data_IF_802593001185
#
_entry.id   IF_802593001185
#
_cell.length_a   1.000
_cell.length_b   1.000
_cell.length_c   1.000
_cell.angle_alpha   90.00
_cell.angle_beta   90.00
_cell.angle_gamma   90.00
#
_symmetry.space_group_name_H-M   'P 1'
#
loop_
_entity.id
_entity.type
_entity.pdbx_description
1 polymer ?
#
# COMPACT_ATOMS: atom_id res chain seq x y z
N UNK A 1 -10.71 -29.02 19.97
CA UNK A 1 -10.00 -27.95 21.10
C UNK A 1 -8.37 -28.40 21.41
N UNK A 2 -7.11 -27.36 21.41
CA UNK A 2 -6.10 -27.29 22.42
C UNK A 2 -6.49 -26.96 23.37
N UNK A 3 -5.88 -27.23 24.42
CA UNK A 3 -5.78 -27.05 25.93
C UNK A 3 -4.47 -26.67 26.04
N UNK A 4 -3.78 -25.99 26.87
CA UNK A 4 -2.70 -25.16 27.53
C UNK A 4 -2.58 -24.73 29.18
N UNK A 5 -2.35 -24.78 30.11
CA UNK A 5 -2.23 -24.30 30.97
C UNK A 5 -1.24 -23.15 31.58
N UNK A 6 -1.72 -22.10 31.88
CA UNK A 6 -0.91 -21.03 31.62
C UNK A 6 -0.34 -20.97 33.24
N UNK A 7 0.96 -20.03 32.90
CA UNK A 7 1.93 -20.00 34.46
C UNK A 7 1.11 -20.10 35.85
N UNK A 8 -0.12 -19.25 35.52
CA UNK A 8 -1.34 -18.76 36.59
C UNK A 8 -1.81 -20.19 36.99
N UNK A 9 -2.07 -21.28 36.13
CA UNK A 9 -2.51 -22.69 36.34
C UNK A 9 -4.28 -22.23 35.86
N UNK A 10 -4.13 -20.83 34.95
CA UNK A 10 -5.40 -20.75 34.06
C UNK A 10 -5.60 -21.70 33.09
N UNK A 11 -6.74 -22.33 32.77
CA UNK A 11 -7.19 -22.62 31.00
C UNK A 11 -6.81 -21.95 30.15
N UNK A 12 -6.52 -22.54 29.16
CA UNK A 12 -6.42 -21.95 27.78
C UNK A 12 -6.68 -22.80 26.83
N UNK A 13 -8.02 -22.50 25.91
CA UNK A 13 -8.15 -23.21 24.64
C UNK A 13 -8.03 -22.44 23.30
N UNK A 14 -7.43 -23.41 22.60
CA UNK A 14 -7.23 -22.74 21.01
C UNK A 14 -7.69 -23.87 20.01
N UNK A 15 -8.19 -23.56 19.01
CA UNK A 15 -9.21 -24.24 18.04
C UNK A 15 -8.01 -24.83 17.35
N UNK A 16 -8.17 -25.88 16.83
CA UNK A 16 -7.27 -26.95 16.65
C UNK A 16 -6.20 -26.34 15.14
N UNK A 17 -7.08 -26.09 13.91
CA UNK A 17 -6.94 -25.36 12.81
C UNK A 17 -5.74 -24.31 13.29
N UNK A 18 -6.14 -23.42 14.19
CA UNK A 18 -5.40 -22.44 14.56
C UNK A 18 -3.90 -23.09 14.96
N UNK A 19 -4.24 -23.79 15.98
CA UNK A 19 -2.84 -24.38 16.67
C UNK A 19 -1.78 -25.56 15.82
N UNK A 20 -2.64 -25.91 15.20
CA UNK A 20 -1.51 -27.05 14.26
C UNK A 20 -1.19 -26.09 12.67
N UNK A 21 -1.54 -24.90 12.58
CA UNK A 21 -1.41 -23.52 11.68
C UNK A 21 0.06 -23.12 12.57
N UNK A 22 0.25 -22.60 13.42
CA UNK A 22 0.87 -22.09 14.43
C UNK A 22 2.16 -23.20 14.40
N UNK A 23 2.11 -24.47 15.20
CA UNK A 23 3.12 -25.38 15.14
C UNK A 23 3.57 -25.56 13.84
N UNK A 24 2.72 -26.25 12.80
CA UNK A 24 3.61 -26.59 11.66
C UNK A 24 4.03 -25.56 10.34
N UNK A 25 3.56 -24.28 10.47
CA UNK A 25 3.60 -23.76 9.61
C UNK A 25 4.63 -22.25 9.76
N UNK A 26 3.87 -21.56 11.05
CA UNK A 26 4.68 -20.44 11.80
C UNK A 26 5.78 -20.29 12.57
N UNK A 27 5.68 -21.36 13.57
CA UNK A 27 6.95 -20.92 14.33
C UNK A 27 8.33 -22.12 13.85
N UNK A 28 8.28 -22.79 12.78
CA UNK A 28 9.27 -23.54 12.09
C UNK A 28 10.36 -22.55 12.00
N UNK A 29 11.83 -22.74 12.21
CA UNK A 29 13.02 -22.12 12.18
C UNK A 29 12.99 -20.41 12.67
N UNK A 30 11.88 -20.22 13.98
CA UNK A 30 11.96 -19.00 14.84
C UNK A 30 12.17 -19.45 16.22
N UNK A 31 12.88 -20.53 16.52
CA UNK A 31 13.10 -21.15 17.53
C UNK A 31 12.15 -20.95 19.02
N UNK A 32 11.01 -20.79 18.46
CA UNK A 32 9.94 -20.69 19.26
C UNK A 32 9.25 -22.22 18.76
N UNK A 33 8.21 -22.57 20.09
CA UNK A 33 6.91 -23.58 19.93
C UNK A 33 5.77 -23.01 20.04
N UNK A 34 4.55 -23.70 19.69
CA UNK A 34 3.55 -23.28 19.48
C UNK A 34 2.91 -23.24 20.98
N UNK A 35 3.26 -23.83 21.80
CA UNK A 35 2.77 -23.86 23.31
C UNK A 35 3.36 -22.36 23.86
N UNK A 36 4.57 -21.70 23.64
CA UNK A 36 5.52 -20.56 23.98
C UNK A 36 4.79 -19.44 23.60
N UNK A 37 4.22 -19.59 22.08
CA UNK A 37 3.65 -18.50 21.23
C UNK A 37 2.20 -18.20 22.12
N UNK A 38 1.19 -19.45 22.25
CA UNK A 38 -0.11 -19.66 22.96
C UNK A 38 -0.25 -19.01 24.36
N UNK A 39 1.18 -19.23 24.91
CA UNK A 39 1.41 -18.86 26.41
C UNK A 39 1.40 -17.46 26.62
N UNK A 40 2.53 -16.80 25.57
CA UNK A 40 1.99 -15.15 25.61
C UNK A 40 0.76 -14.74 25.53
N UNK A 41 0.44 -15.09 24.51
CA UNK A 41 -1.09 -14.33 23.83
C UNK A 41 -1.75 -15.04 25.02
N UNK A 42 -2.70 -16.20 26.40
CA UNK A 42 -2.90 -16.38 27.10
C UNK A 42 -2.47 -15.42 28.47
N UNK A 43 -1.60 -15.09 28.55
CA UNK A 43 -0.43 -13.82 29.63
C UNK A 43 -1.46 -12.78 29.17
N UNK A 44 -1.16 -12.34 28.11
CA UNK A 44 -1.53 -10.62 27.31
C UNK A 44 -3.04 -10.64 27.52
N UNK A 45 -3.58 -11.58 27.56
CA UNK A 45 -5.28 -11.98 27.27
C UNK A 45 -6.03 -11.54 28.75
N UNK A 46 -5.09 -12.49 29.61
CA UNK A 46 -5.74 -12.13 31.34
C UNK A 46 -5.31 -10.67 32.05
N UNK A 47 -4.02 -10.28 31.35
CA UNK A 47 -3.13 -9.14 31.98
C UNK A 47 -4.07 -7.45 30.99
N UNK A 48 -4.59 -7.91 29.98
CA UNK A 48 -5.04 -6.59 29.28
C UNK A 48 -6.32 -6.57 28.39
N UNK A 49 -7.17 -7.92 29.01
CA UNK A 49 -8.66 -7.82 28.56
C UNK A 49 -9.65 -7.37 29.64
N UNK A 50 -9.19 -7.22 30.70
CA UNK A 50 -9.89 -6.27 31.30
C UNK A 50 -10.15 -4.85 31.08
N UNK A 51 -9.05 -4.47 30.69
CA UNK A 51 -8.96 -2.54 30.75
C UNK A 51 -9.32 -2.12 28.92
N UNK A 52 -9.29 -3.81 28.18
CA UNK A 52 -10.04 -3.84 27.08
C UNK A 52 -11.68 -3.68 26.99
N UNK A 53 -12.53 -4.19 28.10
CA UNK A 53 -13.62 -3.87 28.34
C UNK A 53 -14.08 -2.92 28.66
N UNK A 54 -12.81 -2.30 29.92
CA UNK A 54 -13.07 -0.84 30.34
C UNK A 54 -13.69 0.16 29.41
N UNK A 55 -12.52 0.52 28.05
CA UNK A 55 -12.49 1.11 27.18
C UNK A 55 -13.90 1.03 26.31
N UNK A 56 -14.49 0.06 26.06
CA UNK A 56 -15.79 -0.53 25.36
C UNK A 56 -16.55 -0.17 25.90
N UNK A 57 -16.93 -0.17 27.63
CA UNK A 57 -18.06 0.87 28.15
C UNK A 57 -17.61 1.86 28.75
N UNK A 58 -16.40 2.57 28.47
CA UNK A 58 -16.62 3.73 28.40
C UNK A 58 -17.10 4.59 27.29
N UNK A 59 -16.62 3.78 26.00
CA UNK A 59 -17.20 4.30 24.91
C UNK A 59 -18.91 4.18 24.70
N UNK A 60 -19.80 2.98 25.55
CA UNK A 60 -20.94 2.85 25.74
C UNK A 60 -21.37 3.89 26.18
N UNK A 61 -21.08 4.56 27.54
CA UNK A 61 -21.41 5.39 29.03
C UNK A 61 -21.32 6.59 28.02
N UNK A 62 -20.36 6.78 27.16
CA UNK A 62 -19.99 8.58 26.53
C UNK A 62 -21.08 8.19 25.20
N UNK A 63 -21.24 7.30 24.91
CA UNK A 63 -22.53 7.75 23.49
C UNK A 63 -24.29 7.44 24.37
N UNK A 64 -24.13 6.71 25.52
CA UNK A 64 -25.54 7.17 26.32
C UNK A 64 -25.81 8.02 26.97
N UNK A 65 -24.69 8.97 26.70
CA UNK A 65 -24.92 10.24 27.69
C UNK A 65 -24.96 11.41 26.51
N UNK A 66 -24.59 11.14 25.48
CA UNK A 66 -25.04 12.01 23.81
C UNK A 66 -26.45 11.66 24.10
N UNK A 67 -27.08 10.43 23.47
CA UNK A 67 -28.45 9.84 23.74
C UNK A 67 -29.46 10.67 24.64
N UNK A 68 -28.80 10.51 25.57
CA UNK A 68 -29.92 11.34 26.78
C UNK A 68 -30.13 12.57 26.74
N UNK A 69 -28.86 13.66 26.49
CA UNK A 69 -28.78 14.54 25.85
C UNK A 69 -30.13 14.94 25.23
N UNK A 70 -29.79 14.59 23.37
CA UNK A 70 -30.74 14.75 22.88
C UNK A 70 -32.13 14.84 22.84
N UNK A 71 -32.52 13.14 23.64
CA UNK A 71 -33.29 12.80 23.84
C UNK A 71 -34.09 13.74 24.63
N UNK A 72 -33.88 14.34 25.58
CA UNK A 72 -33.77 15.23 26.88
C UNK A 72 -34.56 16.27 25.93
N UNK A 73 -33.69 17.03 25.01
CA UNK A 73 -33.48 18.30 23.90
C UNK A 73 -35.10 18.08 23.27
N UNK A 74 -35.13 16.69 22.66
CA UNK A 74 -36.36 16.59 21.81
C UNK A 74 -37.38 16.76 22.52
N UNK A 75 -37.60 16.07 24.17
CA UNK A 75 -38.98 15.77 24.59
C UNK A 75 -38.93 17.05 25.33
N UNK A 76 -38.02 18.14 25.43
CA UNK A 76 -38.15 19.64 25.38
C UNK A 76 -38.95 20.59 24.38
N UNK A 77 -39.41 19.88 23.66
CA UNK A 77 -39.26 20.34 22.31
C UNK A 77 -38.71 21.35 21.60
N UNK A 78 -37.31 21.18 21.71
CA UNK A 78 -36.32 21.57 20.69
C UNK A 78 -36.64 20.90 19.48
N UNK A 79 -36.32 21.16 18.05
CA UNK A 79 -35.86 21.41 17.04
C UNK A 79 -34.69 22.35 16.26
N UNK A 80 -33.83 21.35 15.43
CA UNK A 80 -32.31 22.23 15.04
C UNK A 80 -32.67 22.87 13.97
N UNK A 81 -32.57 24.18 13.78
CA UNK A 81 -32.98 25.19 13.17
C UNK A 81 -31.32 25.36 12.72
N UNK A 82 -31.49 26.36 10.76
CA UNK A 82 -30.15 26.29 10.45
C UNK A 82 -29.29 27.92 11.53
N UNK A 83 -30.64 28.60 12.41
CA UNK A 83 -30.34 29.88 13.19
C UNK A 83 -29.50 29.13 14.27
N UNK A 84 -30.30 28.25 14.58
CA UNK A 84 -29.86 27.70 16.13
C UNK A 84 -28.73 26.86 16.09
N UNK A 85 -28.33 26.70 14.63
CA UNK A 85 -27.25 25.45 14.69
C UNK A 85 -25.79 25.91 15.66
N UNK A 86 -25.95 27.21 15.44
CA UNK A 86 -24.24 27.89 16.22
C UNK A 86 -24.49 27.89 17.64
N UNK A 87 -25.50 28.02 18.00
CA UNK A 87 -26.07 27.73 19.44
C UNK A 87 -25.91 26.34 20.00
N UNK A 88 -26.21 25.51 18.84
CA UNK A 88 -26.67 23.54 19.52
C UNK A 88 -25.20 23.37 19.43
N UNK A 89 -24.45 24.04 18.04
CA UNK A 89 -22.93 23.74 19.20
C UNK A 89 -22.41 24.10 19.74
N UNK A 90 -22.45 25.57 20.26
CA UNK A 90 -21.95 25.68 21.56
C UNK A 90 -22.23 25.03 22.44
N UNK A 91 -23.30 24.86 22.66
CA UNK A 91 -23.81 23.51 24.05
C UNK A 91 -23.75 22.52 23.96
N UNK A 92 -24.05 22.13 22.44
CA UNK A 92 -23.13 20.59 22.70
C UNK A 92 -21.59 20.21 22.96
N UNK A 93 -20.79 21.53 22.84
CA UNK A 93 -19.55 21.25 22.69
C UNK A 93 -19.18 21.58 24.21
N UNK A 94 -19.70 22.12 25.04
CA UNK A 94 -19.86 22.36 26.51
C UNK A 94 -20.07 21.18 27.12
N UNK A 95 -21.23 19.82 26.49
CA UNK A 95 -21.52 19.05 27.03
C UNK A 95 -20.54 17.88 27.20
N UNK A 96 -19.57 18.10 25.95
CA UNK A 96 -18.83 16.69 25.53
C UNK A 96 -17.60 17.28 26.56
N UNK A 97 -17.44 18.80 27.35
CA UNK A 97 -16.61 18.79 27.63
C UNK A 97 -16.78 18.44 29.31
N UNK A 98 -18.09 19.07 29.72
CA UNK A 98 -18.60 19.16 31.23
C UNK A 98 -18.26 17.42 31.04
N UNK A 99 -18.96 16.13 29.99
CA UNK A 99 -18.53 15.30 30.18
C UNK A 99 -17.12 14.25 30.31
N UNK A 100 -16.52 14.82 30.39
CA UNK A 100 -15.12 14.74 30.25
C UNK A 100 -14.51 13.88 28.65
N UNK A 101 -15.18 14.11 27.86
CA UNK A 101 -15.49 13.80 26.37
C UNK A 101 -14.13 14.42 25.63
N UNK A 102 -14.32 15.96 25.63
CA UNK A 102 -13.34 16.94 25.14
C UNK A 102 -12.51 17.23 26.21
N UNK A 103 -11.33 17.59 26.44
CA UNK A 103 -9.88 17.86 27.27
C UNK A 103 -10.08 19.23 26.62
N UNK A 104 -9.66 20.27 27.72
CA UNK A 104 -9.89 21.84 27.29
C UNK A 104 -8.45 22.08 26.22
N UNK A 105 -8.55 22.47 25.20
CA UNK A 105 -7.51 22.58 24.36
C UNK A 105 -6.18 23.49 25.19
N UNK A 106 -5.02 22.96 25.46
CA UNK A 106 -3.78 23.31 25.74
C UNK A 106 -2.75 22.66 24.46
N UNK A 107 -1.88 24.07 24.32
CA UNK A 107 -0.67 24.08 23.55
C UNK A 107 0.29 22.53 24.21
N UNK A 108 0.23 21.67 23.80
CA UNK A 108 1.12 20.68 23.99
C UNK A 108 2.65 20.50 22.73
N UNK A 109 3.66 20.71 23.01
CA UNK A 109 5.03 20.96 22.67
C UNK A 109 5.52 19.27 22.95
N UNK A 110 6.00 18.92 21.92
CA UNK A 110 6.16 17.60 21.50
C UNK A 110 6.98 17.16 20.20
N UNK A 111 8.35 15.62 20.10
CA UNK A 111 8.69 15.65 19.50
C UNK A 111 8.53 13.96 19.02
N UNK A 112 8.33 13.00 17.67
CA UNK A 112 8.29 12.08 17.99
C UNK A 112 9.77 11.70 17.85
N UNK A 113 9.75 10.52 18.19
CA UNK A 113 11.26 9.64 18.43
C UNK A 113 11.24 8.50 17.92
N UNK A 114 10.08 8.17 16.87
CA UNK A 114 10.19 6.95 15.96
C UNK A 114 11.64 6.64 14.90
N UNK A 115 12.47 6.16 15.02
CA UNK A 115 13.57 6.54 13.93
C UNK A 115 12.99 6.14 12.69
N UNK A 116 14.19 6.80 12.10
CA UNK A 116 14.27 6.43 10.35
C UNK A 116 14.09 4.81 10.14
N UNK A 117 12.53 4.79 8.92
CA UNK A 117 12.73 3.41 9.32
C UNK A 117 12.75 3.59 7.71
N UNK A 118 12.47 2.37 6.82
CA UNK A 118 12.21 2.74 5.74
C UNK A 118 11.81 3.74 4.34
N UNK A 119 12.67 4.37 3.66
CA UNK A 119 12.49 5.21 2.77
C UNK A 119 11.28 5.93 2.37
N UNK A 120 10.70 4.47 2.04
CA UNK A 120 8.93 4.75 1.70
C UNK A 120 7.83 5.15 3.08
N UNK A 121 8.77 5.03 4.06
CA UNK A 121 8.26 6.02 5.15
C UNK A 121 7.92 7.78 4.72
N UNK A 122 9.18 7.72 4.32
CA UNK A 122 9.88 9.23 4.05
C UNK A 122 9.53 10.16 2.60
N UNK A 123 8.75 9.20 1.94
CA UNK A 123 8.58 9.31 -0.04
C UNK A 123 7.23 9.86 0.17
N UNK A 124 6.70 10.43 -0.55
CA UNK A 124 5.41 10.85 -0.93
C UNK A 124 4.98 9.60 -1.98
N UNK A 125 3.69 9.19 -1.91
CA UNK A 125 3.40 8.46 -3.46
C UNK A 125 1.86 7.25 -2.30
N UNK A 126 1.11 7.00 -3.64
CA UNK A 126 0.03 5.88 -3.33
C UNK A 126 0.14 5.28 -1.99
N UNK A 127 -0.58 4.78 -1.39
CA UNK A 127 -1.30 3.35 -0.73
C UNK A 127 -2.03 2.89 -0.70
N UNK A 128 -1.55 1.48 -1.39
CA UNK A 128 -3.00 0.57 -1.83
C UNK A 128 -3.34 -0.40 -0.41
N UNK A 129 -4.79 -0.82 -0.36
CA UNK A 129 -4.86 -1.41 0.87
C UNK A 129 -5.50 -2.65 0.06
N UNK A 130 -5.16 -4.20 0.43
CA UNK A 130 -5.58 -5.10 -0.17
C UNK A 130 -6.18 -6.09 0.79
N UNK A 131 -7.54 -7.12 0.73
CA UNK A 131 -7.72 -8.13 1.93
C UNK A 131 -6.49 -9.26 1.51
N UNK A 132 -6.51 -9.21 2.65
CA UNK A 132 -5.45 -10.53 2.61
C UNK A 132 -5.90 -11.89 2.71
N UNK A 133 -7.30 -12.34 2.82
CA UNK A 133 -8.40 -13.24 2.70
C UNK A 133 -8.54 -13.84 1.15
N UNK A 134 -7.78 -12.78 0.14
CA UNK A 134 -7.61 -13.00 -1.60
C UNK A 134 -6.28 -13.32 -1.51
N UNK A 135 -5.39 -14.20 -1.69
CA UNK A 135 -4.32 -14.24 -2.40
C UNK A 135 -3.84 -13.69 -3.67
N UNK A 136 -4.82 -13.24 -4.60
CA UNK A 136 -4.51 -12.92 -5.83
C UNK A 136 -4.35 -11.50 -5.41
N UNK A 137 -5.44 -11.21 -4.59
CA UNK A 137 -5.01 -9.61 -4.37
C UNK A 137 -4.59 -8.82 -3.71
N UNK A 138 -3.93 -10.07 -2.66
CA UNK A 138 -2.58 -9.89 -1.68
C UNK A 138 -1.18 -9.75 -2.42
N UNK A 139 -1.33 -10.64 -3.26
CA UNK A 139 -0.02 -10.92 -4.57
C UNK A 139 -0.17 -9.51 -5.88
N UNK A 140 -1.02 -9.09 -5.83
CA UNK A 140 -1.24 -7.48 -6.72
C UNK A 140 -1.35 -6.66 -6.02
N UNK A 141 -1.29 -6.75 -4.67
CA UNK A 141 -1.04 -5.05 -3.85
C UNK A 141 0.42 -5.16 -3.84
N UNK A 142 1.38 -6.53 -3.02
CA UNK A 142 2.75 -6.08 -3.56
C UNK A 142 3.79 -6.20 -4.72
N UNK A 143 2.92 -6.60 -5.77
CA UNK A 143 3.16 -5.92 -6.92
C UNK A 143 2.95 -4.49 -7.53
N UNK A 144 1.80 -3.90 -6.55
CA UNK A 144 1.39 -2.50 -7.41
C UNK A 144 2.31 -1.09 -7.11
N UNK A 145 3.59 -1.85 -6.71
CA UNK A 145 4.82 -0.65 -6.58
C UNK A 145 4.78 0.04 -8.18
N UNK A 146 5.50 -0.98 -9.07
CA UNK A 146 5.39 -0.94 -10.39
C UNK A 146 3.86 -1.21 -11.65
N UNK A 147 3.42 0.06 -12.08
CA UNK A 147 2.43 -0.20 -12.92
C UNK A 147 2.49 0.11 -14.30
N UNK A 148 2.12 -0.56 -15.34
CA UNK A 148 2.72 0.20 -16.82
C UNK A 148 1.39 1.34 -17.00
N UNK A 149 1.54 2.85 -17.14
CA UNK A 149 0.98 3.80 -17.57
C UNK A 149 0.74 3.24 -18.75
N UNK A 150 0.73 2.79 -19.18
CA UNK A 150 0.11 2.47 -20.47
C UNK A 150 -1.64 1.98 -20.39
N UNK A 151 -1.13 0.95 -19.96
CA UNK A 151 -2.23 -0.73 -19.28
C UNK A 151 -3.24 0.74 -18.44
N UNK A 152 -2.82 0.99 -17.53
CA UNK A 152 -3.74 2.32 -17.13
C UNK A 152 -4.65 3.22 -17.70
N UNK A 153 -3.91 3.87 -18.24
CA UNK A 153 -4.68 5.01 -19.37
C UNK A 153 -5.54 4.04 -20.27
N UNK A 154 -5.23 3.09 -20.86
CA UNK A 154 -5.56 2.49 -22.44
C UNK A 154 -7.12 1.57 -21.53
N UNK A 155 -7.16 1.38 -20.14
CA UNK A 155 -8.13 0.04 -19.40
C UNK A 155 -8.90 1.11 -18.94
N UNK A 156 -8.47 2.20 -18.57
CA UNK A 156 -9.73 3.01 -17.76
C UNK A 156 -10.26 3.65 -18.39
N UNK A 157 -11.28 4.00 -17.69
CA UNK A 157 -12.52 5.38 -18.14
C UNK A 157 -12.26 6.79 -18.10
N UNK A 158 -10.83 7.14 -18.07
CA UNK A 158 -10.04 7.80 -18.38
C UNK A 158 -10.42 8.53 -19.84
N UNK A 159 -11.02 9.57 -20.41
CA UNK A 159 -11.20 9.73 -22.31
C UNK A 159 -12.60 9.00 -22.46
N UNK A 160 -13.33 8.41 -21.80
CA UNK A 160 -14.53 7.93 -21.98
C UNK A 160 -15.29 7.93 -23.56
N UNK A 161 -14.91 9.06 -24.02
CA UNK A 161 -15.45 9.05 -25.76
C UNK A 161 -15.35 8.42 -26.83
N UNK A 162 -13.59 7.62 -26.03
CA UNK A 162 -12.74 7.22 -27.13
C UNK A 162 -12.85 5.35 -26.46
N UNK A 163 -13.54 4.75 -27.08
CA UNK A 163 -13.83 3.42 -26.25
C UNK A 163 -12.79 2.59 -26.77
N UNK A 164 -12.33 1.89 -26.13
CA UNK A 164 -11.49 0.83 -26.45
C UNK A 164 -11.47 -0.29 -26.97
N UNK A 165 -12.54 -1.01 -27.53
CA UNK A 165 -12.66 -2.07 -28.14
C UNK A 165 -13.17 -1.43 -29.52
N UNK A 166 -13.88 -0.63 -29.92
CA UNK A 166 -13.60 -0.08 -31.21
C UNK A 166 -13.25 0.85 -31.59
N UNK A 167 -12.87 1.72 -30.70
CA UNK A 167 -11.85 2.89 -31.22
C UNK A 167 -10.64 2.32 -30.97
N UNK A 168 -10.03 1.33 -30.91
CA UNK A 168 -9.01 0.81 -30.55
C UNK A 168 -7.47 1.68 -30.66
N UNK A 169 -7.76 2.21 -32.24
CA UNK A 169 -6.29 2.66 -32.79
C UNK A 169 -6.51 4.10 -32.55
N UNK A 170 -7.54 4.72 -31.97
CA UNK A 170 -7.60 6.31 -31.34
C UNK A 170 -7.64 6.10 -30.03
N UNK A 171 -7.64 5.01 -28.89
CA UNK A 171 -7.43 4.60 -27.76
C UNK A 171 -6.15 4.80 -27.75
N UNK A 172 -5.39 4.02 -28.44
CA UNK A 172 -3.63 4.23 -28.22
C UNK A 172 -2.58 4.99 -28.46
N UNK A 173 -3.16 5.79 -29.64
CA UNK A 173 -2.82 7.05 -29.49
C UNK A 173 -2.87 8.01 -28.68
N UNK A 174 -4.60 8.37 -27.93
CA UNK A 174 -4.83 8.85 -26.71
C UNK A 174 -3.77 8.77 -25.45
N UNK A 175 -3.47 7.14 -25.91
CA UNK A 175 -2.80 7.26 -24.83
C UNK A 175 -0.88 7.69 -24.75
N UNK A 176 -0.57 7.72 -26.51
CA UNK A 176 0.68 8.36 -26.31
C UNK A 176 0.80 9.84 -25.95
N UNK A 177 -0.41 10.57 -26.24
CA UNK A 177 -0.39 11.63 -26.31
C UNK A 177 -0.97 12.16 -25.36
N UNK A 178 -1.44 11.76 -24.42
CA UNK A 178 -1.51 12.03 -22.79
C UNK A 178 -0.07 11.90 -22.16
N UNK A 179 0.15 10.87 -22.30
CA UNK A 179 1.56 10.49 -21.02
C UNK A 179 2.81 11.68 -21.85
N UNK A 180 2.83 11.54 -23.13
CA UNK A 180 3.82 12.45 -23.57
C UNK A 180 3.87 14.01 -22.93
N UNK A 181 2.60 14.51 -23.25
CA UNK A 181 2.04 15.60 -22.68
C UNK A 181 2.12 15.78 -21.20
N UNK A 182 2.04 15.11 -20.47
CA UNK A 182 2.43 14.84 -18.85
C UNK A 182 3.84 14.55 -18.87
N UNK A 183 4.51 13.46 -19.40
CA UNK A 183 5.80 14.09 -19.34
C UNK A 183 6.52 14.98 -19.63
N UNK A 184 6.34 16.08 -20.04
CA UNK A 184 6.83 17.01 -21.17
C UNK A 184 6.44 18.23 -20.22
N UNK A 185 5.55 18.41 -19.49
CA UNK A 185 4.82 19.18 -18.54
C UNK A 185 5.25 19.13 -17.31
N UNK A 186 5.61 18.02 -17.07
CA UNK A 186 5.36 18.08 -15.46
C UNK A 186 6.64 16.60 -14.82
N UNK A 187 7.33 16.39 -15.86
CA UNK A 187 8.67 15.59 -15.24
C UNK A 187 9.76 16.05 -15.77
N UNK A 188 9.88 16.27 -17.28
CA UNK A 188 11.05 16.39 -17.51
C UNK A 188 11.38 17.19 -18.70
N UNK A 189 11.88 18.16 -19.19
CA UNK A 189 12.14 19.15 -20.72
C UNK A 189 13.63 18.74 -21.32
N UNK A 190 13.35 18.66 -22.53
CA UNK A 190 14.58 18.52 -23.44
C UNK A 190 14.73 19.92 -23.95
N UNK A 191 16.42 19.52 -24.39
CA UNK A 191 16.94 20.80 -24.66
C UNK A 191 16.12 21.46 -26.15
N UNK A 192 16.64 22.49 -26.62
CA UNK A 192 16.18 22.93 -27.83
C UNK A 192 14.56 22.93 -28.35
N UNK A 193 13.95 22.73 -26.58
CA UNK A 193 12.10 22.87 -27.60
C UNK A 193 11.76 21.80 -27.91
N UNK A 194 12.66 20.58 -27.89
CA UNK A 194 12.17 19.31 -28.39
C UNK A 194 11.42 18.44 -27.20
N UNK A 195 10.62 17.03 -27.33
CA UNK A 195 9.59 16.38 -26.71
C UNK A 195 9.93 15.40 -27.24
N UNK A 196 9.06 14.03 -26.15
CA UNK A 196 8.88 13.04 -26.82
C UNK A 196 8.65 12.68 -27.77
N UNK A 197 7.17 13.29 -28.60
CA UNK A 197 7.10 13.31 -29.98
C UNK A 197 8.29 13.34 -30.62
N UNK A 198 9.16 13.90 -30.66
CA UNK A 198 10.03 14.17 -31.89
C UNK A 198 11.24 13.52 -31.80
N UNK A 199 11.22 12.55 -30.90
CA UNK A 199 12.46 11.30 -31.15
C UNK A 199 12.25 9.89 -31.67
N UNK A 200 13.24 9.67 -32.39
CA UNK A 200 12.63 8.17 -33.00
C UNK A 200 13.64 7.09 -32.25
N UNK A 201 14.80 7.75 -31.84
CA UNK A 201 15.68 6.78 -30.56
C UNK A 201 16.38 7.83 -29.17
N UNK A 202 16.80 6.72 -28.61
CA UNK A 202 17.24 7.49 -27.41
C UNK A 202 18.54 6.10 -27.30
N UNK A 203 19.66 7.12 -27.23
CA UNK A 203 20.98 6.64 -26.50
C UNK A 203 21.83 7.12 -25.44
N UNK A 204 22.71 6.35 -25.20
CA UNK A 204 23.19 6.85 -23.62
C UNK A 204 24.95 7.01 -23.88
N UNK A 205 25.69 7.98 -23.65
CA UNK A 205 27.00 8.71 -23.80
C UNK A 205 27.63 8.90 -22.52
N UNK A 206 29.04 8.55 -22.44
CA UNK A 206 29.16 9.02 -21.29
C UNK A 206 29.58 11.11 -21.36
N UNK A 207 29.43 11.65 -21.17
CA UNK A 207 30.33 12.86 -21.08
C UNK A 207 31.31 13.55 -20.54
N UNK A 208 32.02 14.65 -21.12
CA UNK A 208 33.39 15.06 -20.62
C UNK A 208 34.11 14.51 -19.25
N UNK A 209 33.31 14.55 -18.49
CA UNK A 209 33.26 13.94 -16.81
C UNK A 209 32.83 12.24 -16.81
N UNK A 210 32.74 11.62 -17.63
CA UNK A 210 32.91 10.32 -17.83
C UNK A 210 31.20 9.75 -17.47
N UNK A 211 30.48 10.86 -16.28
CA UNK A 211 29.03 10.29 -16.48
C UNK A 211 27.96 10.18 -18.04
N UNK A 212 27.26 8.97 -17.39
CA UNK A 212 26.50 8.75 -18.61
C UNK A 212 25.34 9.55 -18.91
N UNK A 213 25.09 9.87 -19.98
CA UNK A 213 23.88 11.40 -20.42
C UNK A 213 22.94 10.74 -21.31
N UNK A 214 21.66 11.12 -21.27
CA UNK A 214 20.79 10.37 -22.39
C UNK A 214 20.38 11.37 -23.21
N UNK A 215 20.44 11.19 -24.68
CA UNK A 215 20.05 11.86 -25.64
C UNK A 215 19.18 11.14 -26.41
N UNK A 216 17.92 12.05 -27.00
CA UNK A 216 17.27 11.48 -27.57
C UNK A 216 17.33 11.68 -29.43
N UNK A 217 17.06 11.48 -30.43
CA UNK A 217 17.50 11.62 -31.49
C UNK A 217 16.38 12.06 -32.20
N UNK A 218 16.43 12.98 -33.22
CA UNK A 218 14.83 13.14 -34.01
C UNK A 218 15.29 12.28 -35.34
N UNK A 219 14.20 12.33 -36.41
CA UNK A 219 14.13 11.92 -37.81
C UNK A 219 15.45 12.19 -38.79
N UNK A 220 15.37 13.86 -38.42
CA UNK A 220 16.47 14.30 -39.55
C UNK A 220 17.72 14.16 -38.71
N UNK A 221 17.93 14.28 -37.45
CA UNK A 221 19.34 13.08 -37.04
C UNK A 221 19.75 14.66 -35.97
N UNK A 222 18.71 15.14 -35.36
CA UNK A 222 19.39 16.18 -34.13
C UNK A 222 19.23 15.66 -33.47
N UNK A 223 20.20 15.42 -32.06
CA UNK A 223 20.06 15.40 -31.03
C UNK A 223 19.86 16.72 -29.80
N UNK A 224 19.01 16.00 -28.86
CA UNK A 224 19.28 16.62 -27.44
C UNK A 224 19.41 16.09 -26.53
N UNK A 225 19.65 16.52 -25.16
CA UNK A 225 19.85 16.00 -23.86
C UNK A 225 18.44 16.35 -22.94
N UNK A 226 18.44 16.25 -21.63
CA UNK A 226 17.71 16.65 -20.58
C UNK A 226 18.02 18.13 -20.66
N UNK A 227 17.27 19.19 -20.21
CA UNK A 227 17.07 20.72 -19.83
C UNK A 227 18.32 20.17 -17.94
N UNK A 228 17.58 19.42 -17.48
CA UNK A 228 17.73 19.07 -15.76
C UNK A 228 18.40 17.56 -16.27
N UNK A 229 19.86 17.25 -16.19
CA UNK A 229 20.03 15.73 -15.90
C UNK A 229 20.21 14.96 -14.95
N UNK A 230 20.07 15.53 -13.89
CA UNK A 230 19.65 14.96 -12.89
C UNK A 230 18.48 13.93 -12.55
N UNK A 231 17.80 13.87 -13.60
CA UNK A 231 16.22 13.27 -13.56
C UNK A 231 16.88 11.84 -14.01
N UNK A 232 17.79 11.88 -14.79
CA UNK A 232 18.30 10.53 -15.74
C UNK A 232 18.85 10.16 -14.47
N UNK A 233 18.58 8.83 -14.49
CA UNK A 233 19.08 7.78 -12.98
C UNK A 233 20.02 6.63 -13.68
N UNK A 234 20.06 6.48 -14.64
CA UNK A 234 20.23 4.89 -15.09
C UNK A 234 19.72 4.19 -16.20
N UNK A 235 20.06 3.03 -16.57
CA UNK A 235 19.63 2.80 -17.62
C UNK A 235 19.74 1.20 -18.05
N UNK A 236 19.45 0.58 -18.96
CA UNK A 236 19.64 -1.24 -19.24
C UNK A 236 20.39 -0.87 -20.81
N UNK A 237 21.16 -1.78 -20.90
CA UNK A 237 21.50 -2.19 -22.27
C UNK A 237 21.87 -3.57 -22.70
N UNK A 238 21.81 -4.01 -23.81
CA UNK A 238 21.67 -5.33 -24.19
C UNK A 238 22.83 -5.15 -25.65
N UNK A 239 23.83 -5.92 -25.51
CA UNK A 239 24.51 -5.37 -27.18
C UNK A 239 24.88 -4.44 -27.54
N UNK A 240 25.52 -3.52 -26.15
CA UNK A 240 25.76 -1.79 -25.82
C UNK A 240 24.57 -1.39 -26.64
N UNK A 241 23.18 -1.83 -27.05
CA UNK A 241 22.24 -1.26 -27.45
C UNK A 241 21.16 -0.66 -26.11
N UNK A 242 21.12 0.24 -26.06
CA UNK A 242 20.01 0.86 -25.17
C UNK A 242 18.65 0.24 -25.29
N UNK A 243 18.06 -0.90 -24.47
CA UNK A 243 16.78 -1.26 -23.78
C UNK A 243 16.27 -0.29 -23.05
N UNK A 244 16.32 0.07 -22.06
CA UNK A 244 15.83 1.08 -21.14
C UNK A 244 16.33 1.74 -20.46
N UNK A 245 15.78 3.30 -20.21
CA UNK A 245 16.39 4.21 -19.53
C UNK A 245 15.18 4.47 -18.38
N UNK A 246 15.52 4.98 -17.46
CA UNK A 246 15.01 5.23 -15.22
C UNK A 246 14.86 7.05 -15.99
N UNK A 247 13.97 7.09 -15.19
CA UNK A 247 13.86 8.84 -14.89
C UNK A 247 13.29 8.58 -13.49
N UNK A 248 13.87 9.89 -12.44
CA UNK A 248 13.24 10.29 -11.48
C UNK A 248 12.94 11.45 -11.13
N UNK A 249 11.44 11.63 -10.41
CA UNK A 249 11.21 13.17 -10.18
C UNK A 249 10.37 12.69 -8.54
N UNK A 250 10.45 14.14 -8.04
CA UNK A 250 9.66 13.71 -6.27
C UNK A 250 10.12 12.80 -5.83
N UNK A 251 11.13 11.56 -5.88
CA UNK A 251 11.57 11.00 -5.18
C UNK A 251 10.85 9.12 -6.03
N UNK A 252 9.77 9.74 -7.23
CA UNK A 252 9.39 8.67 -8.10
C UNK A 252 9.94 8.54 -9.39
N UNK A 253 10.03 6.94 -9.31
CA UNK A 253 11.09 6.72 -10.03
C UNK A 253 9.92 6.27 -11.68
N UNK A 254 10.38 6.02 -13.46
CA UNK A 254 9.92 6.20 -14.26
C UNK A 254 10.68 5.25 -15.27
N UNK A 255 10.16 3.83 -15.48
CA UNK A 255 11.72 2.88 -16.35
C UNK A 255 10.46 3.46 -17.36
N UNK A 256 11.38 3.56 -18.78
CA UNK A 256 10.84 4.03 -19.75
C UNK A 256 11.45 2.82 -20.77
N UNK A 257 10.69 1.74 -21.39
CA UNK A 257 11.12 0.23 -21.91
C UNK A 257 11.16 0.98 -23.50
N UNK A 258 12.59 0.26 -24.01
CA UNK A 258 12.43 0.55 -25.87
C UNK A 258 11.95 -0.30 -26.51
N UNK A 259 12.07 -0.12 -27.89
CA UNK A 259 12.42 -1.26 -29.18
C UNK A 259 13.64 -1.48 -29.27
N UNK A 260 14.21 -2.48 -29.97
CA UNK A 260 15.28 -2.98 -30.44
C UNK A 260 16.43 -1.51 -31.08
N UNK A 261 17.26 -1.69 -30.51
CA UNK A 261 18.33 -0.85 -30.93
C UNK A 261 18.18 0.76 -30.33
N UNK A 262 17.51 0.45 -29.14
CA UNK A 262 17.02 1.90 -28.48
C UNK A 262 16.29 3.19 -28.75
N UNK A 263 15.20 2.06 -30.22
CA UNK A 263 13.73 2.88 -30.67
C UNK A 263 13.06 3.42 -30.30
N UNK A 264 11.90 4.43 -30.61
CA UNK A 264 10.88 4.26 -30.52
C UNK A 264 9.44 3.60 -31.42
N UNK A 265 8.65 3.33 -31.44
CA UNK A 265 7.02 3.30 -32.80
C UNK A 265 5.97 3.89 -32.15
N UNK A 266 6.12 5.07 -32.62
CA UNK A 266 4.90 6.20 -32.36
C UNK A 266 3.68 5.41 -33.11
N UNK A 267 3.26 4.61 -33.83
CA UNK A 267 1.95 3.58 -34.23
C UNK A 267 1.50 2.54 -33.31
N UNK A 268 3.18 2.21 -32.37
CA UNK A 268 2.97 1.37 -31.44
C UNK A 268 3.03 1.83 -29.71
N UNK A 269 2.47 2.48 -29.56
CA UNK A 269 2.65 3.30 -28.29
C UNK A 269 4.00 4.06 -27.74
N UNK A 270 4.85 4.67 -28.91
CA UNK A 270 5.92 5.00 -28.68
C UNK A 270 7.03 4.51 -27.59
N UNK A 271 7.33 4.42 -26.67
CA UNK A 271 7.66 3.25 -25.90
C UNK A 271 6.97 1.63 -26.18
N UNK A 272 7.81 0.62 -25.76
CA UNK A 272 7.15 -0.85 -25.25
C UNK A 272 6.43 -0.38 -24.20
N UNK A 273 6.48 -0.06 -23.29
CA UNK A 273 5.67 0.90 -21.97
C UNK A 273 6.51 1.42 -21.22
N UNK A 274 5.71 2.57 -20.65
CA UNK A 274 6.27 2.95 -19.53
C UNK A 274 5.72 2.82 -18.08
N UNK A 275 6.49 1.71 -17.25
CA UNK A 275 6.78 1.39 -15.73
C UNK A 275 6.65 2.68 -14.80
N UNK A 276 5.57 3.01 -14.11
CA UNK A 276 5.71 3.96 -13.46
C UNK A 276 5.88 3.48 -11.99
N UNK A 277 6.60 3.95 -10.91
CA UNK A 277 6.49 3.61 -9.10
C UNK A 277 5.22 4.60 -8.88
N UNK A 278 4.62 3.81 -8.20
CA UNK A 278 3.33 4.15 -7.93
C UNK A 278 2.88 4.01 -6.43
N UNK A 279 2.01 2.53 -6.04
CA UNK A 279 1.97 2.01 -4.52
C UNK A 279 3.35 1.71 -3.93
N UNK A 280 3.79 3.00 -3.35
CA UNK A 280 4.98 2.96 -3.06
C UNK A 280 4.54 1.98 -1.16
N UNK A 281 3.87 2.00 -0.62
CA UNK A 281 3.36 1.35 0.66
C UNK A 281 1.68 0.70 0.34
N UNK A 282 1.70 -0.28 1.00
CA UNK A 282 0.13 -1.22 0.75
C UNK A 282 -0.12 -1.80 2.33
N UNK A 283 -1.50 -1.66 2.59
CA UNK A 283 -1.99 -2.30 3.87
C UNK A 283 -2.42 -3.34 3.70
N UNK A 284 -1.58 -4.64 4.07
CA UNK A 284 -2.05 -6.18 4.24
C UNK A 284 -3.49 -5.83 5.40
N UNK A 285 -5.07 -6.03 4.93
CA UNK A 285 -5.97 -5.88 5.53
C UNK A 285 -6.52 -6.98 6.28
N UNK A 286 -7.00 -7.27 7.45
CA UNK A 286 -7.57 -8.09 8.10
C UNK A 286 -8.91 -7.22 8.88
N UNK A 287 -9.04 -6.18 8.46
CA UNK A 287 -10.35 -5.31 9.50
C UNK A 287 -11.27 -4.99 8.00
N UNK A 288 -11.56 -4.10 7.71
CA UNK A 288 -12.86 -3.67 6.71
C UNK A 288 -12.78 -4.17 5.63
N UNK A 289 -11.78 -4.72 5.06
CA UNK A 289 -12.24 -5.63 3.35
C UNK A 289 -11.87 -6.97 3.32
N UNK A 290 -12.00 -7.54 4.69
CA UNK A 290 -12.22 -8.76 4.93
C UNK A 290 -13.34 -9.40 6.01
N UNK A 291 -14.07 -10.74 5.61
CA UNK A 291 -15.11 -11.40 5.97
C UNK A 291 -14.13 -12.21 7.23
N UNK A 292 -13.56 -12.32 8.33
CA UNK A 292 -12.84 -13.68 8.88
C UNK A 292 -13.30 -13.45 9.89
N UNK A 293 -14.55 -14.63 10.50
CA UNK A 293 -15.39 -15.16 11.13
C UNK A 293 -15.02 -15.81 12.39
N UNK A 294 -14.11 -16.84 11.89
CA UNK A 294 -13.74 -18.27 12.64
C UNK A 294 -12.62 -18.60 12.68
N UNK A 295 -11.82 -19.68 12.93
CA UNK A 295 -10.39 -20.12 13.34
C UNK A 295 -10.18 -20.60 11.41
N UNK A 296 -11.01 -20.97 10.47
CA UNK A 296 -10.48 -21.80 9.53
C UNK A 296 -10.46 -20.24 8.27
N UNK A 297 -11.28 -18.89 8.05
CA UNK A 297 -10.61 -17.96 8.20
C UNK A 297 -10.12 -17.47 8.50
N UNK A 298 -9.31 -17.32 9.48
CA UNK A 298 -8.39 -16.74 10.59
C UNK A 298 -6.99 -17.85 9.82
N UNK A 299 -6.95 -18.72 9.22
CA UNK A 299 -5.93 -19.39 9.32
C UNK A 299 -5.59 -19.09 7.91
N UNK A 300 -6.21 -19.27 6.76
CA UNK A 300 -6.44 -19.22 5.90
C UNK A 300 -5.85 -17.29 5.33
N UNK A 301 -6.06 -16.40 5.99
CA UNK A 301 -5.85 -15.03 6.33
C UNK A 301 -3.84 -15.02 6.71
N UNK A 302 -3.97 -15.21 7.72
CA UNK A 302 -2.78 -15.98 8.57
C UNK A 302 -2.08 -16.32 7.33
N UNK A 303 -2.08 -17.22 6.53
CA UNK A 303 -1.08 -18.33 5.56
C UNK A 303 -0.67 -17.34 4.05
N UNK A 304 -1.45 -16.73 4.00
CA UNK A 304 -1.48 -15.48 2.80
C UNK A 304 -0.56 -14.68 3.13
N UNK A 305 -0.59 -13.53 4.61
CA UNK A 305 0.38 -13.26 4.73
C UNK A 305 1.66 -13.59 5.33
N UNK A 306 1.80 -14.92 5.91
CA UNK A 306 3.19 -15.69 5.88
C UNK A 306 3.52 -15.56 4.58
N UNK A 307 3.23 -16.37 3.80
CA UNK A 307 3.39 -16.10 2.35
C UNK A 307 3.90 -14.66 1.50
N UNK A 308 3.74 -13.91 2.06
CA UNK A 308 3.75 -12.07 1.56
C UNK A 308 5.42 -11.93 2.14
N UNK A 309 4.82 -12.50 3.86
CA UNK A 309 6.95 -11.94 4.29
C UNK A 309 7.46 -13.60 4.13
N UNK A 310 7.39 -14.36 3.60
CA UNK A 310 8.39 -15.29 3.12
C UNK A 310 8.89 -15.14 1.46
N UNK A 311 8.01 -14.11 1.08
CA UNK A 311 8.16 -13.76 -0.75
C UNK A 311 8.15 -14.85 -1.46
N UNK A 312 7.25 -15.72 -0.79
CA UNK A 312 6.64 -17.34 -1.75
C UNK A 312 4.99 -17.76 -1.87
N UNK A 313 4.39 -16.28 -1.35
CA UNK A 313 2.63 -16.73 -1.69
C UNK A 313 2.73 -16.45 -3.43
N UNK A 314 1.87 -17.27 -3.99
CA UNK A 314 1.76 -17.58 -4.83
C UNK A 314 -0.12 -17.48 -5.01
N UNK A 315 -0.43 -17.28 -6.72
CA UNK A 315 -1.84 -16.84 -7.29
C UNK A 315 -2.17 -17.14 -7.85
N UNK A 316 -3.32 -17.37 -8.40
CA UNK A 316 -3.80 -16.96 -9.84
C UNK A 316 -4.76 -16.08 -10.20
N UNK A 317 -4.41 -15.04 -11.19
CA UNK A 317 -5.40 -14.30 -11.32
C UNK A 317 -6.75 -14.45 -12.29
N UNK A 318 -7.63 -13.57 -12.86
CA UNK A 318 -9.00 -13.93 -13.27
C UNK A 318 -9.19 -15.19 -14.54
N UNK A 319 -7.81 -14.71 -14.96
CA UNK A 319 -6.98 -15.08 -16.24
C UNK A 319 -6.80 -16.60 -16.41
N UNK A 320 -6.55 -16.95 -15.42
CA UNK A 320 -5.51 -18.04 -14.69
C UNK A 320 -4.31 -18.23 -15.02
N UNK A 321 -4.02 -16.93 -15.08
CA UNK A 321 -1.60 -16.76 -15.04
C UNK A 321 -1.90 -16.65 -13.42
N UNK A 322 -0.43 -17.44 -13.20
CA UNK A 322 0.35 -17.70 -12.26
C UNK A 322 0.97 -15.86 -11.83
N UNK A 323 0.39 -15.67 -10.36
CA UNK A 323 1.35 -14.61 -10.10
C UNK A 323 2.13 -14.75 -8.85
N UNK A 324 3.35 -14.44 -8.94
CA UNK A 324 4.11 -14.54 -7.67
C UNK A 324 4.72 -13.12 -7.35
N UNK A 325 5.28 -12.62 -5.94
CA UNK A 325 5.77 -11.98 -5.93
C UNK A 325 6.66 -11.14 -6.85
N UNK A 326 6.67 -9.63 -7.14
CA UNK A 326 7.99 -9.28 -8.94
C UNK A 326 9.22 -9.24 -7.57
N UNK A 327 10.32 -9.99 -8.42
CA UNK A 327 12.13 -9.18 -8.14
C UNK A 327 12.13 -7.96 -7.95
N UNK A 328 13.06 -7.50 -7.57
CA UNK A 328 13.87 -6.04 -7.69
C UNK A 328 14.00 -5.79 -9.02
N UNK A 329 13.94 -4.32 -9.36
CA UNK A 329 14.25 -3.82 -10.53
C UNK A 329 15.52 -3.47 -10.72
N UNK A 330 16.80 -4.03 -11.30
CA UNK A 330 17.93 -3.51 -11.61
C UNK A 330 18.61 -2.70 -12.93
N UNK A 331 19.51 -1.93 -12.38
CA UNK A 331 19.56 -0.69 -13.86
C UNK A 331 21.17 -0.81 -13.07
N UNK A 332 21.66 0.32 -14.60
CA UNK A 332 22.98 0.26 -14.37
C UNK A 332 23.34 2.39 -13.80
N UNK A 333 23.62 2.88 -12.85
CA UNK A 333 23.26 4.08 -12.68
C UNK A 333 24.28 5.22 -13.27
N UNK A 334 24.65 6.15 -13.33
CA UNK A 334 25.45 6.85 -14.50
C UNK A 334 26.55 6.88 -14.22
N UNK A 335 27.68 6.46 -13.43
CA UNK A 335 28.86 6.15 -13.06
C UNK A 335 29.18 4.69 -13.57
N UNK A 336 27.83 3.85 -13.71
CA UNK A 336 28.20 2.48 -14.57
C UNK A 336 28.32 1.25 -13.10
N UNK A 337 27.52 1.81 -12.17
CA UNK A 337 27.57 0.87 -10.77
C UNK A 337 26.35 0.18 -11.04
N UNK A 338 26.16 -1.59 -10.98
CA UNK A 338 24.65 -1.98 -10.73
C UNK A 338 24.10 -1.30 -9.48
N UNK A 339 22.61 -0.72 -9.21
CA UNK A 339 21.60 -1.01 -8.60
C UNK A 339 20.46 -1.41 -8.51
N UNK A 340 19.88 -1.48 -7.63
CA UNK A 340 18.41 -1.97 -7.39
C UNK A 340 17.03 -1.22 -6.83
N UNK A 341 16.35 -1.27 -7.58
CA UNK A 341 14.95 -0.74 -6.63
C UNK A 341 13.95 -1.61 -6.08
N UNK A 342 13.07 -1.78 -5.28
CA UNK A 342 12.64 -2.74 -4.51
C UNK A 342 11.32 -3.07 -5.53
N UNK A 343 11.00 -4.39 -5.83
CA UNK A 343 9.96 -4.91 -6.90
C UNK A 343 8.43 -4.64 -6.36
N UNK A 344 8.56 -4.81 -5.17
CA UNK A 344 7.59 -4.67 -3.92
C UNK A 344 7.18 -3.69 -3.58
N UNK A 345 5.99 -3.14 -3.03
CA UNK A 345 5.33 -2.39 -2.58
C UNK A 345 5.96 -2.42 -0.93
N UNK A 346 5.87 -1.53 0.21
CA UNK A 346 6.50 -1.76 1.31
C UNK A 346 5.37 -1.78 2.04
N UNK A 347 5.20 -2.99 2.57
CA UNK A 347 3.62 -3.69 2.58
C UNK A 347 3.81 -3.64 4.72
N UNK A 348 2.36 -2.76 5.49
CA UNK A 348 2.14 -2.45 6.49
C UNK A 348 0.94 -3.55 6.65
N UNK A 349 0.26 -3.76 8.23
CA UNK A 349 -0.53 -4.69 8.33
C UNK A 349 -1.72 -3.62 8.92
N UNK A 350 -3.17 -4.09 8.40
CA UNK A 350 -4.31 -3.51 9.53
C UNK A 350 -5.02 -4.36 10.29
N UNK A 351 -4.59 -4.70 11.53
CA UNK A 351 -4.92 -5.65 12.81
C UNK A 351 -6.78 -4.76 13.11
N UNK A 352 -7.62 -5.94 13.49
CA UNK A 352 -8.61 -5.31 14.20
C UNK A 352 -8.94 -4.54 15.21
N UNK A 353 -9.14 -3.92 15.59
CA UNK A 353 -9.63 -2.75 16.54
C UNK A 353 -10.35 -3.10 17.93
N UNK A 354 -10.28 -2.69 18.91
CA UNK A 354 -11.00 -2.99 20.28
C UNK A 354 -12.43 -3.41 20.20
N UNK A 355 -13.08 -3.76 19.36
CA UNK A 355 -14.57 -4.30 19.55
C UNK A 355 -14.86 -5.68 19.51
N UNK A 356 -14.04 -6.23 18.36
CA UNK A 356 -14.59 -7.80 18.72
C UNK A 356 -13.62 -8.43 19.54
N UNK A 357 -14.22 -9.73 19.73
CA UNK A 357 -13.94 -11.00 20.68
C UNK A 357 -14.22 -12.10 19.71
N UNK A 358 -13.30 -13.11 20.15
CA UNK A 358 -13.56 -14.52 18.95
C UNK A 358 -13.27 -15.71 19.74
N UNK A 359 -13.74 -16.16 19.43
CA UNK A 359 -13.65 -17.86 20.54
C UNK A 359 -12.75 -18.88 20.07
N UNK A 360 -12.44 -18.08 18.76
CA UNK A 360 -10.79 -19.05 18.48
C UNK A 360 -9.84 -19.35 19.61
N UNK A 361 -9.75 -18.45 20.32
CA UNK A 361 -8.78 -18.89 21.53
C UNK A 361 -9.80 -18.10 23.06
N UNK A 362 -9.95 -19.32 23.93
CA UNK A 362 -10.80 -18.69 25.13
C UNK A 362 -9.81 -19.20 26.03
N UNK A 363 -9.84 -18.04 27.17
CA UNK A 363 -8.75 -18.09 28.40
C UNK A 363 -9.92 -18.27 29.33
N UNK A 364 -9.57 -19.19 30.75
CA UNK A 364 -10.54 -19.03 31.62
C UNK A 364 -12.18 -19.65 31.08
N UNK A 365 -12.48 -19.89 29.93
CA UNK A 365 -13.68 -20.52 29.09
C UNK A 365 -13.97 -18.97 28.28
N UNK A 366 -13.45 -18.10 28.76
CA UNK A 366 -14.33 -16.48 28.19
C UNK A 366 -13.68 -16.22 26.74
N UNK A 367 -14.21 -16.01 25.79
CA UNK A 367 -13.61 -15.51 24.38
C UNK A 367 -12.40 -14.03 25.10
N UNK A 368 -11.23 -14.07 23.96
CA UNK A 368 -10.38 -13.02 24.03
C UNK A 368 -10.52 -11.42 23.14
N UNK A 369 -10.27 -10.80 23.17
CA UNK A 369 -10.34 -9.83 22.35
C UNK A 369 -9.56 -10.10 20.91
N UNK A 370 -10.36 -9.83 20.00
CA UNK A 370 -9.21 -10.01 18.91
C UNK A 370 -8.21 -9.44 18.60
N UNK A 371 -8.49 -8.09 18.98
CA UNK A 371 -7.38 -7.40 18.73
C UNK A 371 -5.81 -8.31 19.37
N UNK A 372 -6.51 -8.74 20.49
CA UNK A 372 -5.03 -9.25 21.22
C UNK A 372 -4.66 -10.58 21.07
N UNK A 373 -5.58 -11.31 20.18
CA UNK A 373 -4.91 -12.69 19.34
C UNK A 373 -4.16 -12.36 17.83
N UNK A 374 -4.59 -10.70 17.63
CA UNK A 374 -3.54 -10.07 16.32
C UNK A 374 -3.71 -10.70 15.30
N UNK A 375 -2.73 -10.51 14.34
CA UNK A 375 -1.88 -10.93 13.45
C UNK A 375 -0.40 -11.59 13.59
#
# INVERSE_FOLDING_TARGET
>A
MTTLKLASGTSMEIDEVLYAFVRDEVVPDTGRTAEEVFSILGELALRFGPKNRELLDKRAAQQSRIDRYYIGKRKGGWEPTVESAAKDAGEFGQLLVDEGYLEPETQIEFNMTTPELDLEMSQNGPELVTPVNNASMAVGGANARWGSLYDAYFLSDINPEIDRDSSRGERLQMVVDRTNEYLGNHVVQWENGLGFNDFVSYTVRPNSDGRQVLMGRTADGAEAGLQDPAKFIGFNQHEDQLTEFFLEDNNLKIQFQLYEGGKVDGENGQFKDLVVESAVTTIVDFEDAVAIVDAEDMVLALRNYLGLIRGDLQAHGSRGALKTLNSDISFIDLNGAAQAVKGTSLMSVRNVSLHMYTDMVKVDGQEIPERILGV
#
